data_IF_938288717544
#
_entry.id   IF_938288717544
#
_cell.length_a   1.000
_cell.length_b   1.000
_cell.length_c   1.000
_cell.angle_alpha   90.00
_cell.angle_beta   90.00
_cell.angle_gamma   90.00
#
_symmetry.space_group_name_H-M   'P 1'
#
loop_
_entity.id
_entity.type
_entity.pdbx_description
1 polymer ?
#
# COMPACT_ATOMS: atom_id res chain seq x y z
N UNK A 1 28.66 8.38 -3.31
CA UNK A 1 28.07 7.45 -2.34
C UNK A 1 26.66 7.77 -2.14
N UNK A 2 25.46 7.09 -1.89
CA UNK A 2 23.90 7.14 -1.55
C UNK A 2 23.59 7.78 -0.04
N UNK A 3 22.97 8.66 -0.29
CA UNK A 3 22.51 9.58 0.96
C UNK A 3 20.80 9.38 0.86
N UNK A 4 20.28 8.36 1.95
CA UNK A 4 18.96 7.88 2.45
C UNK A 4 18.63 9.32 3.31
N UNK A 5 17.35 9.52 3.20
CA UNK A 5 16.57 10.60 3.69
C UNK A 5 15.36 9.45 4.19
N UNK A 6 15.03 9.97 5.37
CA UNK A 6 13.60 9.30 6.15
C UNK A 6 11.93 9.92 5.76
N UNK A 7 12.22 9.85 4.18
CA UNK A 7 11.04 10.26 3.84
C UNK A 7 9.76 8.90 3.32
N UNK A 8 9.26 9.18 3.15
CA UNK A 8 8.21 7.81 3.01
C UNK A 8 6.81 7.97 2.02
N UNK A 9 6.71 6.95 1.74
CA UNK A 9 5.19 7.07 0.88
C UNK A 9 4.26 5.50 1.63
N UNK A 10 3.52 6.38 1.93
CA UNK A 10 2.50 5.19 2.74
C UNK A 10 0.89 4.68 2.24
N UNK A 11 0.88 4.03 1.79
CA UNK A 11 -1.09 4.05 1.01
C UNK A 11 -1.78 2.92 1.97
N UNK A 12 -2.54 3.08 2.45
CA UNK A 12 -3.55 2.33 3.20
C UNK A 12 -4.51 1.97 2.17
N UNK A 13 -4.94 0.98 2.08
CA UNK A 13 -5.39 -0.03 1.16
C UNK A 13 -6.56 -1.21 1.81
N UNK A 14 -7.70 -0.80 1.44
CA UNK A 14 -8.66 -1.64 1.74
C UNK A 14 -10.21 -1.74 1.13
N UNK A 15 -11.08 -1.92 1.22
CA UNK A 15 -12.15 -1.86 0.12
C UNK A 15 -13.01 -1.07 1.30
N UNK A 16 -14.38 -0.29 0.78
CA UNK A 16 -14.69 0.66 1.15
C UNK A 16 -15.94 0.12 2.54
N UNK A 17 -15.39 1.31 3.39
CA UNK A 17 -15.84 1.00 5.35
C UNK A 17 -14.75 0.74 5.84
N UNK A 18 -13.61 0.47 5.36
CA UNK A 18 -12.49 -0.47 6.62
C UNK A 18 -11.84 0.71 7.08
N UNK A 19 -12.46 1.64 7.35
CA UNK A 19 -12.38 3.26 8.37
C UNK A 19 -11.01 3.48 7.74
N UNK A 20 -10.22 3.43 6.99
CA UNK A 20 -8.76 3.94 6.50
C UNK A 20 -8.82 5.71 7.05
N UNK A 21 -9.51 6.75 6.32
CA UNK A 21 -9.41 7.94 6.93
C UNK A 21 -9.47 8.11 8.18
N UNK A 22 -10.30 6.95 9.32
CA UNK A 22 -10.30 7.37 10.71
C UNK A 22 -9.10 7.16 11.43
N UNK A 23 -7.85 5.79 10.44
CA UNK A 23 -6.81 5.63 10.76
C UNK A 23 -6.00 6.54 10.65
N UNK A 24 -6.07 7.18 9.56
CA UNK A 24 -5.50 8.61 8.64
C UNK A 24 -5.69 10.02 9.77
N UNK A 25 -6.69 10.03 10.42
CA UNK A 25 -7.03 11.30 11.29
C UNK A 25 -6.09 11.53 12.10
N UNK A 26 -5.64 10.53 13.47
CA UNK A 26 -4.90 11.32 14.70
C UNK A 26 -3.37 11.76 13.54
N UNK A 27 -3.02 11.35 12.57
CA UNK A 27 -1.45 11.73 11.99
C UNK A 27 -2.19 13.41 11.17
N UNK A 28 -3.15 13.14 10.65
CA UNK A 28 -3.56 14.55 10.04
C UNK A 28 -3.14 15.66 11.20
N UNK A 29 -4.22 15.49 12.07
CA UNK A 29 -4.63 16.31 13.58
C UNK A 29 -3.28 16.94 13.94
N UNK A 30 -1.94 15.82 14.33
CA UNK A 30 -0.86 16.13 14.86
C UNK A 30 -0.40 17.43 13.50
N UNK A 31 0.31 16.68 12.30
CA UNK A 31 0.81 17.38 11.10
C UNK A 31 0.26 18.86 10.96
N UNK A 32 -1.21 18.73 10.62
CA UNK A 32 -1.89 20.23 10.76
C UNK A 32 -2.02 21.17 12.00
N UNK A 33 -1.64 20.85 13.23
CA UNK A 33 -1.61 21.74 14.42
C UNK A 33 0.26 22.28 14.52
N UNK A 34 0.67 21.17 13.70
CA UNK A 34 2.25 21.63 14.09
C UNK A 34 2.91 22.07 12.70
N UNK A 35 1.43 22.83 11.54
CA UNK A 35 1.80 23.94 11.08
C UNK A 35 2.88 23.10 9.48
N UNK A 36 2.94 21.85 9.50
CA UNK A 36 3.55 20.82 8.62
C UNK A 36 2.44 21.45 7.32
N UNK A 37 3.34 21.78 6.40
CA UNK A 37 2.71 21.68 4.91
C UNK A 37 2.68 20.89 4.31
N UNK A 38 1.42 20.84 3.60
CA UNK A 38 0.45 19.82 3.02
C UNK A 38 0.09 19.74 1.72
N UNK A 39 0.10 19.17 0.89
CA UNK A 39 -0.67 19.36 -0.10
C UNK A 39 -1.81 19.78 -0.53
N UNK A 40 -2.39 20.33 -1.28
CA UNK A 40 -3.79 20.18 -1.44
C UNK A 40 -4.30 18.83 -2.03
N UNK A 41 -5.66 18.89 -1.47
CA UNK A 41 -6.28 17.15 -2.33
C UNK A 41 -6.25 17.03 -3.42
N UNK A 42 -7.00 18.11 -4.00
CA UNK A 42 -7.38 18.71 -5.65
C UNK A 42 -6.04 19.30 -6.38
N UNK A 43 -4.90 18.94 -6.85
CA UNK A 43 -4.05 19.73 -7.31
C UNK A 43 -3.69 19.57 -8.66
N UNK A 44 -3.56 20.19 -9.91
CA UNK A 44 -3.09 19.62 -11.05
C UNK A 44 -1.21 19.72 -10.94
N UNK A 45 -0.86 18.51 -11.74
CA UNK A 45 0.76 18.13 -11.47
C UNK A 45 1.84 19.87 -11.49
N UNK A 46 1.39 20.62 -12.25
CA UNK A 46 1.50 21.91 -12.31
C UNK A 46 2.01 22.90 -11.28
N UNK A 47 0.67 22.91 -10.71
CA UNK A 47 0.42 23.69 -9.46
C UNK A 47 1.27 22.95 -8.12
N UNK A 48 1.51 21.80 -7.81
CA UNK A 48 1.88 20.73 -7.05
C UNK A 48 3.56 21.25 -7.51
N UNK A 49 4.12 21.25 -8.39
CA UNK A 49 5.32 21.43 -8.30
C UNK A 49 5.84 23.03 -7.90
N UNK A 50 4.45 23.71 -8.50
CA UNK A 50 4.65 25.04 -7.89
C UNK A 50 4.72 25.74 -6.23
N UNK A 51 3.81 24.83 -6.16
CA UNK A 51 3.81 24.43 -4.41
C UNK A 51 4.61 23.53 -3.22
N UNK A 52 5.36 23.21 -3.89
CA UNK A 52 6.47 22.17 -3.64
C UNK A 52 7.85 23.34 -3.92
N UNK A 53 7.88 23.83 -4.61
CA UNK A 53 9.24 25.05 -5.03
C UNK A 53 9.14 26.35 -3.85
N UNK A 54 7.47 26.70 -3.08
CA UNK A 54 7.05 27.86 -2.46
C UNK A 54 7.57 26.93 -1.09
N UNK A 55 7.80 25.83 -0.86
CA UNK A 55 8.13 25.06 0.42
C UNK A 55 9.27 25.07 0.53
N UNK A 56 10.61 26.02 -0.04
CA UNK A 56 12.15 26.19 -0.29
C UNK A 56 12.17 26.93 1.07
N UNK A 57 12.74 26.10 2.21
CA UNK A 57 13.33 26.97 3.48
C UNK A 57 14.56 26.76 3.77
N UNK A 58 15.58 27.29 4.32
CA UNK A 58 16.61 27.36 4.97
C UNK A 58 17.12 27.20 6.28
N UNK A 59 17.86 26.11 6.64
CA UNK A 59 18.02 25.65 7.82
C UNK A 59 19.20 25.64 8.08
N UNK A 60 20.17 26.38 9.41
CA UNK A 60 21.14 26.72 9.29
C UNK A 60 22.22 25.98 10.98
N UNK A 61 23.08 25.06 10.29
CA UNK A 61 23.53 23.96 11.24
C UNK A 61 24.04 24.34 12.31
N UNK A 62 24.85 23.76 13.49
CA UNK A 62 25.38 24.46 14.37
C UNK A 62 26.62 25.10 14.07
N UNK A 63 26.78 24.41 13.07
CA UNK A 63 28.55 24.82 12.57
C UNK A 63 28.53 26.20 11.25
N UNK A 64 27.04 26.68 11.03
CA UNK A 64 27.20 27.53 10.19
C UNK A 64 26.98 26.67 8.81
N UNK A 65 26.26 25.62 8.68
CA UNK A 65 26.82 24.45 7.55
C UNK A 65 25.08 25.30 7.15
N UNK A 66 24.36 25.42 5.80
CA UNK A 66 23.40 25.61 5.19
C UNK A 66 22.59 24.62 4.44
N UNK A 67 21.97 24.39 4.97
CA UNK A 67 20.52 23.12 4.44
C UNK A 67 19.55 24.11 3.80
N UNK A 68 19.62 23.92 2.60
CA UNK A 68 18.46 24.21 1.40
C UNK A 68 17.73 23.31 1.50
N UNK A 69 16.00 23.08 1.97
CA UNK A 69 15.60 21.99 1.40
C UNK A 69 13.80 22.41 0.84
N UNK A 70 13.43 21.65 0.20
CA UNK A 70 11.95 22.06 -0.22
C UNK A 70 10.94 20.82 0.09
N UNK A 71 10.07 20.81 1.41
CA UNK A 71 9.36 19.78 2.31
C UNK A 71 8.14 19.82 2.22
N UNK A 72 7.45 19.14 1.46
CA UNK A 72 6.13 18.89 1.56
C UNK A 72 5.26 17.62 1.45
N UNK A 73 4.35 17.41 2.64
CA UNK A 73 3.83 15.93 3.01
C UNK A 73 2.36 16.20 1.66
N UNK A 74 1.94 15.14 1.11
CA UNK A 74 0.90 14.51 0.49
C UNK A 74 0.32 13.80 1.06
N UNK A 75 -0.68 14.08 1.52
CA UNK A 75 -2.05 13.80 2.61
C UNK A 75 -3.07 13.93 1.72
N UNK A 76 -3.57 12.36 1.42
CA UNK A 76 -4.47 12.35 0.34
C UNK A 76 -5.57 11.34 0.72
N UNK A 77 -7.11 11.52 1.50
CA UNK A 77 -8.12 9.95 1.66
C UNK A 77 -8.64 9.22 0.48
N UNK A 78 -8.37 9.98 -0.71
CA UNK A 78 -8.36 9.71 -1.87
C UNK A 78 -7.62 9.32 -2.75
N UNK A 79 -6.13 8.76 -2.66
CA UNK A 79 -5.15 8.86 -3.39
C UNK A 79 -5.14 8.62 -4.99
N UNK A 80 -6.29 8.15 -5.59
CA UNK A 80 -6.40 7.99 -6.48
C UNK A 80 -7.02 9.20 -7.51
N UNK A 81 -7.76 10.03 -7.12
CA UNK A 81 -8.19 11.71 -7.32
C UNK A 81 -6.93 12.37 -7.28
N UNK A 82 -5.94 12.18 -6.10
CA UNK A 82 -4.71 13.15 -6.05
C UNK A 82 -3.88 12.84 -7.33
N UNK A 83 -3.97 11.21 -7.40
CA UNK A 83 -3.32 10.79 -8.86
C UNK A 83 -3.05 11.06 -10.17
N UNK A 84 -5.20 10.90 -10.22
CA UNK A 84 -5.01 11.39 -11.61
C UNK A 84 -5.18 9.99 -12.20
N UNK A 85 -6.37 9.69 -13.04
CA UNK A 85 -5.99 8.69 -14.08
C UNK A 85 -5.22 8.65 -15.13
N UNK A 86 -4.38 7.63 -15.04
CA UNK A 86 -3.14 7.06 -16.16
C UNK A 86 -2.13 8.50 -16.05
N UNK A 87 -1.83 9.54 -15.35
CA UNK A 87 -0.88 10.64 -14.90
C UNK A 87 0.90 9.94 -14.64
N UNK A 88 0.90 9.14 -16.03
CA UNK A 88 2.11 9.31 -15.97
C UNK A 88 3.30 9.67 -15.69
N UNK A 89 2.93 10.55 -15.63
CA UNK A 89 4.19 12.45 -15.34
C UNK A 89 4.23 12.63 -14.14
N UNK A 90 3.17 12.71 -13.29
CA UNK A 90 2.90 12.39 -11.82
C UNK A 90 3.60 11.82 -11.46
N UNK A 91 3.28 10.48 -11.56
CA UNK A 91 4.05 9.16 -11.49
C UNK A 91 5.77 9.16 -11.20
N UNK A 92 5.73 9.89 -12.18
CA UNK A 92 7.83 10.08 -12.57
C UNK A 92 8.19 10.75 -11.87
N UNK A 93 7.56 11.91 -11.93
CA UNK A 93 8.06 13.13 -10.55
C UNK A 93 8.35 12.66 -8.98
N UNK A 94 6.79 11.96 -8.60
CA UNK A 94 6.78 11.40 -7.20
C UNK A 94 8.24 9.86 -7.02
N UNK A 95 8.38 9.41 -8.18
CA UNK A 95 9.46 8.73 -8.20
C UNK A 95 10.68 9.82 -8.00
N UNK A 96 11.08 10.64 -8.95
CA UNK A 96 12.10 11.35 -8.65
C UNK A 96 12.29 12.29 -7.40
N UNK A 97 11.11 12.38 -6.44
CA UNK A 97 10.95 13.20 -5.17
C UNK A 97 11.10 12.46 -4.23
N UNK A 98 10.76 11.04 -4.34
CA UNK A 98 11.02 10.03 -3.32
C UNK A 98 12.85 9.97 -3.23
N UNK A 99 13.62 10.01 -3.90
CA UNK A 99 14.96 9.77 -4.16
C UNK A 99 15.77 10.98 -3.72
N UNK A 100 15.13 11.67 -3.22
CA UNK A 100 15.54 13.28 -2.79
C UNK A 100 16.48 13.74 -3.37
N UNK A 101 16.88 13.93 -4.32
CA UNK A 101 17.86 15.00 -5.67
C UNK A 101 18.15 16.08 -4.96
N UNK A 102 19.39 16.49 -5.02
CA UNK A 102 19.74 17.92 -4.63
C UNK A 102 19.18 19.04 -5.40
N UNK A 103 18.54 18.58 -6.64
CA UNK A 103 18.15 19.14 -6.96
C UNK A 103 17.40 18.88 -8.46
N UNK A 104 16.29 19.94 -9.37
CA UNK A 104 15.31 19.17 -9.87
C UNK A 104 14.79 20.10 -10.60
N UNK A 105 14.32 20.45 -11.86
CA UNK A 105 14.53 21.38 -12.52
C UNK A 105 13.05 20.93 -13.20
N UNK A 106 11.75 21.93 -13.33
CA UNK A 106 10.59 21.89 -14.49
C UNK A 106 10.55 23.12 -15.39
N UNK A 107 10.71 22.96 -16.53
CA UNK A 107 10.76 24.02 -17.39
C UNK A 107 9.57 24.23 -18.35
N UNK A 108 8.44 24.96 -18.27
CA UNK A 108 7.68 25.12 -19.64
C UNK A 108 7.74 26.16 -20.45
N UNK A 109 7.20 26.47 -21.49
CA UNK A 109 6.77 27.60 -22.54
C UNK A 109 6.66 28.73 -21.91
N UNK A 110 5.58 28.70 -21.21
CA UNK A 110 4.89 30.04 -20.64
C UNK A 110 5.48 30.12 -18.94
N UNK A 111 5.33 29.84 -18.50
CA UNK A 111 6.06 30.09 -17.01
C UNK A 111 7.43 30.36 -16.50
N UNK A 112 8.17 29.51 -17.42
CA UNK A 112 9.51 29.78 -17.44
C UNK A 112 10.19 28.40 -16.77
N UNK A 113 11.27 28.73 -15.50
CA UNK A 113 11.65 27.74 -14.81
C UNK A 113 11.50 27.71 -13.52
N UNK A 114 11.42 26.53 -13.29
CA UNK A 114 11.27 26.37 -11.39
C UNK A 114 12.52 25.30 -10.96
N UNK A 115 13.26 26.09 -10.25
CA UNK A 115 14.35 25.13 -9.79
C UNK A 115 14.41 25.06 -8.35
N UNK A 116 14.11 24.07 -8.03
CA UNK A 116 13.85 23.40 -6.63
C UNK A 116 14.97 22.69 -6.29
N UNK A 117 15.42 23.28 -4.73
CA UNK A 117 16.61 22.66 -4.16
C UNK A 117 15.93 21.48 -2.98
N UNK A 118 17.05 20.60 -2.75
CA UNK A 118 16.58 19.73 -1.20
C UNK A 118 14.91 19.08 -1.12
N UNK A 119 14.80 18.52 -2.44
CA UNK A 119 13.07 17.85 -2.33
C UNK A 119 13.24 16.90 -1.15
N UNK A 120 12.04 17.07 -0.55
CA UNK A 120 11.90 16.05 0.30
C UNK A 120 10.11 15.84 0.41
N UNK A 121 9.94 15.01 -0.19
CA UNK A 121 8.54 14.89 -0.13
C UNK A 121 7.86 13.40 -0.01
N UNK A 122 7.08 13.67 1.31
CA UNK A 122 6.58 12.47 1.79
C UNK A 122 4.87 12.11 1.50
N UNK A 123 4.12 11.38 1.38
CA UNK A 123 3.19 10.78 0.98
C UNK A 123 2.20 9.59 2.17
N UNK A 124 1.11 10.30 2.37
CA UNK A 124 0.23 9.74 2.97
C UNK A 124 -1.12 9.51 2.22
N UNK A 125 -1.38 8.25 1.75
CA UNK A 125 -2.90 7.93 0.91
C UNK A 125 -3.64 6.71 1.50
N UNK A 126 -4.95 6.83 0.97
CA UNK A 126 -5.94 6.11 1.07
C UNK A 126 -6.95 5.57 -0.22
N UNK A 127 -7.00 4.27 0.02
CA UNK A 127 -7.27 4.02 -1.83
C UNK A 127 -7.98 2.69 -1.63
N UNK A 128 -9.22 2.06 -2.57
CA UNK A 128 -9.27 0.52 -2.46
C UNK A 128 -8.52 -0.47 -3.36
N UNK A 129 -8.60 -1.73 -3.61
CA UNK A 129 -8.13 -2.55 -4.33
C UNK A 129 -8.07 -1.96 -5.85
N UNK A 130 -9.65 -1.81 -6.14
CA UNK A 130 -10.33 -1.51 -7.24
C UNK A 130 -10.19 -0.47 -8.10
N UNK A 131 -9.89 0.60 -7.15
CA UNK A 131 -9.49 1.74 -7.73
C UNK A 131 -7.68 2.35 -7.86
N UNK A 132 -6.91 1.68 -6.99
CA UNK A 132 -5.51 1.84 -7.00
C UNK A 132 -5.57 0.75 -8.54
N UNK A 133 -6.38 -0.40 -9.20
CA UNK A 133 -6.22 -1.20 -10.18
C UNK A 133 -6.18 -0.68 -11.26
N UNK A 134 -7.45 0.52 -11.12
CA UNK A 134 -8.00 1.12 -12.42
C UNK A 134 -7.48 2.33 -12.68
N UNK A 135 -6.86 2.94 -11.57
CA UNK A 135 -6.07 4.60 -12.01
C UNK A 135 -4.53 4.26 -12.33
N UNK A 136 -3.61 2.99 -12.39
CA UNK A 136 -2.25 2.71 -12.21
C UNK A 136 -2.35 1.76 -13.61
N UNK A 137 -1.49 1.90 -14.58
CA UNK A 137 -1.74 1.65 -15.72
C UNK A 137 -0.53 0.20 -15.07
N UNK A 138 -1.19 -0.79 -16.00
CA UNK A 138 -0.95 -2.16 -15.37
C UNK A 138 1.09 -2.18 -16.05
N UNK A 139 1.91 -1.35 -16.47
CA UNK A 139 3.30 -1.23 -17.19
C UNK A 139 3.67 -0.42 -15.74
N UNK A 140 2.91 0.35 -14.34
CA UNK A 140 3.35 0.89 -13.31
C UNK A 140 3.35 -0.05 -12.15
N UNK A 141 2.67 -0.97 -12.06
CA UNK A 141 2.51 -1.78 -11.53
C UNK A 141 3.39 -2.94 -11.35
N UNK A 142 4.73 -3.00 -10.46
CA UNK A 142 5.59 -3.67 -10.14
C UNK A 142 6.74 -3.36 -10.62
N UNK A 143 6.63 -1.55 -10.83
CA UNK A 143 7.82 -0.95 -11.04
C UNK A 143 7.47 0.48 -10.65
N UNK A 144 8.91 1.36 -10.48
CA UNK A 144 8.79 2.97 -10.78
C UNK A 144 7.76 2.96 -9.32
N UNK A 145 6.55 4.39 -9.76
CA UNK A 145 6.29 4.42 -8.01
C UNK A 145 5.67 3.52 -6.97
N UNK A 146 5.07 2.53 -7.56
CA UNK A 146 4.56 1.63 -6.15
C UNK A 146 5.50 0.55 -5.34
N UNK A 147 6.47 0.30 -6.22
CA UNK A 147 8.25 -0.32 -6.16
C UNK A 147 8.45 0.89 -4.84
N UNK A 148 8.29 2.61 -4.43
CA UNK A 148 8.53 3.40 -3.50
C UNK A 148 7.23 3.33 -2.74
N UNK A 149 5.97 2.80 -2.72
CA UNK A 149 5.14 2.64 -1.53
C UNK A 149 5.15 1.50 -0.99
N UNK A 150 4.87 1.78 0.39
CA UNK A 150 4.81 0.70 2.07
C UNK A 150 2.68 1.03 1.66
N UNK A 151 2.81 -0.54 1.27
CA UNK A 151 1.35 -0.73 1.01
C UNK A 151 0.51 -1.63 2.22
N UNK A 152 -0.03 -0.52 3.35
CA UNK A 152 -0.61 -1.27 4.31
C UNK A 152 -1.92 -2.09 3.69
N UNK A 153 -2.40 -3.16 3.68
CA UNK A 153 -3.75 -3.92 3.50
C UNK A 153 -4.53 -4.38 4.54
N UNK A 154 -5.67 -3.75 4.75
CA UNK A 154 -6.59 -4.18 5.90
C UNK A 154 -8.03 -5.08 5.07
N UNK A 155 -8.56 -6.14 5.15
CA UNK A 155 -9.68 -6.17 4.51
C UNK A 155 -11.10 -6.02 5.34
N UNK A 156 -10.86 -5.82 6.25
CA UNK A 156 -12.04 -5.31 7.16
C UNK A 156 -11.71 -4.23 8.26
N UNK A 157 -12.48 -3.65 9.18
CA UNK A 157 -12.12 -2.70 9.93
C UNK A 157 -11.56 -3.78 11.58
N UNK A 158 -10.58 -3.38 11.92
CA UNK A 158 -9.98 -4.07 13.18
C UNK A 158 -10.81 -4.26 14.05
N UNK A 159 -12.13 -3.45 14.58
CA UNK A 159 -12.37 -3.31 16.07
C UNK A 159 -14.04 -2.57 15.66
N UNK A 160 -15.25 -3.05 16.36
CA UNK A 160 -16.46 -2.01 16.24
C UNK A 160 -16.11 -1.06 17.40
N UNK A 161 -16.25 -0.04 17.03
CA UNK A 161 -16.38 1.19 18.10
C UNK A 161 -17.46 1.57 18.43
N UNK A 162 -18.42 1.52 19.46
CA UNK A 162 -19.75 1.54 19.60
C UNK A 162 -19.67 2.90 20.03
N UNK A 163 -19.10 4.24 20.62
CA UNK A 163 -19.12 5.04 20.80
C UNK A 163 -17.58 5.74 20.46
N UNK A 164 -17.47 6.43 19.39
CA UNK A 164 -16.43 7.39 18.94
C UNK A 164 -15.57 8.01 19.91
N UNK A 165 -16.15 8.71 21.18
CA UNK A 165 -15.70 9.77 22.11
C UNK A 165 -13.85 8.61 22.39
N UNK A 166 -13.40 10.33 22.20
CA UNK A 166 -11.59 9.95 23.49
C UNK A 166 -12.00 10.09 24.84
N UNK A 167 -11.67 8.75 25.54
CA UNK A 167 -11.21 9.02 26.96
C UNK A 167 -10.16 10.26 27.18
N UNK A 168 -10.41 10.32 28.23
CA UNK A 168 -9.10 11.45 28.90
C UNK A 168 -7.89 10.91 29.06
N UNK A 169 -7.57 9.75 28.96
CA UNK A 169 -6.72 8.99 29.07
C UNK A 169 -5.69 9.00 27.44
N UNK A 170 -7.22 9.00 26.74
CA UNK A 170 -6.71 8.60 25.04
C UNK A 170 -6.40 10.27 24.52
N UNK A 171 -6.73 11.43 25.33
CA UNK A 171 -6.15 12.86 24.74
C UNK A 171 -5.42 13.22 25.42
N UNK A 172 -4.82 12.72 26.85
CA UNK A 172 -3.64 12.95 27.22
C UNK A 172 -2.50 11.99 26.39
N UNK A 173 -2.61 10.99 25.52
CA UNK A 173 -1.82 10.12 25.04
C UNK A 173 -1.45 11.17 24.00
N UNK A 174 -2.65 11.78 23.45
CA UNK A 174 -2.72 12.47 21.99
C UNK A 174 -1.85 13.55 22.09
N UNK A 175 -1.63 14.26 23.27
CA UNK A 175 -0.87 15.69 23.74
C UNK A 175 0.38 14.96 23.88
N UNK A 176 1.09 14.07 24.51
CA UNK A 176 2.19 13.15 24.43
C UNK A 176 2.58 13.07 23.20
N UNK A 177 1.84 12.28 22.45
CA UNK A 177 2.23 12.19 20.78
C UNK A 177 2.73 13.49 20.41
N UNK A 178 1.84 14.66 20.42
CA UNK A 178 1.95 15.85 19.91
C UNK A 178 3.30 16.28 20.20
N UNK A 179 3.91 16.48 21.94
CA UNK A 179 4.86 16.65 22.25
C UNK A 179 6.19 15.82 21.58
N UNK A 180 6.03 14.65 21.22
CA UNK A 180 7.08 13.53 21.17
C UNK A 180 7.69 14.13 18.97
N UNK A 181 6.35 14.26 18.35
CA UNK A 181 6.16 15.28 17.38
C UNK A 181 7.11 16.51 17.05
N UNK A 182 6.81 17.22 17.86
CA UNK A 182 7.39 18.47 18.34
C UNK A 182 9.08 18.28 18.14
N UNK A 183 9.56 17.73 19.52
CA UNK A 183 10.84 16.64 19.18
C UNK A 183 11.49 16.67 18.61
N UNK A 184 10.96 15.34 17.25
CA UNK A 184 11.49 15.16 16.40
C UNK A 184 11.33 15.97 15.22
N UNK A 185 10.37 17.02 15.45
CA UNK A 185 10.68 17.95 14.05
C UNK A 185 11.74 19.07 14.15
N UNK A 186 12.58 18.50 15.74
CA UNK A 186 13.65 19.89 15.91
C UNK A 186 15.08 18.60 15.61
N UNK A 187 14.90 17.90 15.05
CA UNK A 187 16.07 16.59 14.56
C UNK A 187 16.37 17.47 13.04
N UNK A 188 17.75 17.82 13.49
CA UNK A 188 18.17 17.99 11.80
C UNK A 188 19.54 16.93 11.74
N UNK A 189 20.50 17.09 10.55
CA UNK A 189 21.94 16.49 10.57
C UNK A 189 21.61 14.74 10.26
N UNK A 190 23.06 14.38 10.35
CA UNK A 190 23.45 13.07 9.82
C UNK A 190 23.15 12.04 10.91
N UNK A 191 22.27 10.86 10.69
CA UNK A 191 22.43 9.55 11.38
C UNK A 191 23.90 8.94 11.66
N UNK A 192 24.29 8.93 12.86
CA UNK A 192 25.28 7.93 12.82
C UNK A 192 24.33 6.33 13.30
N UNK A 193 25.28 5.53 13.38
CA UNK A 193 24.99 4.05 13.93
C UNK A 193 26.20 3.31 14.71
N UNK A 194 25.91 2.57 15.22
CA UNK A 194 26.14 1.56 16.06
C UNK A 194 27.19 0.31 15.41
N UNK A 195 28.13 0.05 15.96
CA UNK A 195 28.92 -1.13 15.37
C UNK A 195 28.05 -2.30 15.15
N UNK A 196 27.17 -2.45 16.34
CA UNK A 196 26.01 -3.63 16.46
C UNK A 196 25.05 -3.95 14.97
N UNK A 197 24.77 -2.02 15.28
CA UNK A 197 24.01 -1.96 13.63
C UNK A 197 24.39 -2.52 12.60
N UNK A 198 25.31 -1.81 12.27
CA UNK A 198 25.91 -2.27 11.19
C UNK A 198 26.86 -3.97 10.91
N UNK A 199 26.68 -4.92 11.89
CA UNK A 199 26.68 -6.26 11.78
C UNK A 199 25.08 -6.81 11.85
N UNK A 200 23.94 -6.50 12.25
CA UNK A 200 22.93 -6.95 12.50
C UNK A 200 22.11 -6.56 10.49
N UNK A 201 22.73 -5.32 10.49
CA UNK A 201 22.32 -4.83 8.92
C UNK A 201 23.21 -5.65 7.80
N UNK A 202 24.45 -5.83 8.09
CA UNK A 202 25.10 -6.57 6.74
C UNK A 202 25.17 -8.49 6.93
N UNK A 203 24.40 -8.75 8.08
CA UNK A 203 24.03 -10.07 8.39
C UNK A 203 23.02 -10.48 7.46
N UNK A 204 21.64 -9.16 7.68
CA UNK A 204 20.55 -9.01 7.55
C UNK A 204 20.15 -9.15 5.72
N UNK A 205 20.90 -7.76 5.54
CA UNK A 205 21.04 -7.76 4.15
C UNK A 205 21.61 -8.78 3.00
N UNK A 206 22.43 -9.71 3.51
CA UNK A 206 23.62 -10.79 2.80
C UNK A 206 21.97 -12.17 2.55
N UNK A 207 21.59 -11.78 3.84
CA UNK A 207 20.18 -13.01 3.90
C UNK A 207 18.93 -12.92 3.85
N UNK A 208 18.93 -11.51 3.05
CA UNK A 208 17.28 -11.25 2.49
C UNK A 208 17.87 -11.15 1.11
N UNK A 209 18.73 -10.89 0.65
CA UNK A 209 19.32 -10.30 -0.69
C UNK A 209 18.90 -11.97 -1.87
N UNK A 210 18.56 -11.49 -2.97
CA UNK A 210 17.81 -12.82 -3.85
C UNK A 210 16.57 -13.46 -3.15
N UNK A 211 16.09 -13.38 -1.58
CA UNK A 211 15.18 -13.84 -1.16
C UNK A 211 14.06 -13.21 -0.92
N UNK A 212 13.17 -12.96 -1.76
CA UNK A 212 11.82 -12.00 -1.38
C UNK A 212 10.86 -12.62 -0.17
N UNK A 213 10.20 -11.82 0.56
CA UNK A 213 9.39 -11.77 1.27
C UNK A 213 8.26 -12.77 0.90
N UNK A 214 7.61 -12.65 -0.26
CA UNK A 214 6.42 -13.73 -0.73
C UNK A 214 6.74 -13.62 -2.22
N UNK A 215 5.99 -14.26 -3.08
CA UNK A 215 6.09 -14.47 -4.47
C UNK A 215 4.95 -14.13 -5.09
N UNK A 216 5.38 -12.77 -5.78
CA UNK A 216 4.46 -12.18 -6.48
C UNK A 216 5.06 -11.39 -7.14
N UNK A 217 5.51 -11.35 -8.69
CA UNK A 217 5.85 -10.87 -10.09
C UNK A 217 5.59 -9.38 -9.65
N UNK A 218 4.49 -9.14 -9.25
CA UNK A 218 3.93 -7.06 -9.61
C UNK A 218 4.76 -6.64 -8.32
N UNK A 219 5.73 -7.13 -7.57
CA UNK A 219 6.36 -6.63 -6.30
C UNK A 219 7.72 -6.62 -6.43
N UNK A 220 8.68 -7.62 -8.03
CA UNK A 220 9.74 -7.30 -8.42
C UNK A 220 10.58 -6.01 -7.79
N UNK A 221 9.95 -4.41 -8.22
CA UNK A 221 10.26 -3.42 -8.32
C UNK A 221 10.54 -3.01 -6.56
N UNK A 222 9.02 -3.57 -5.89
CA UNK A 222 9.52 -3.33 -4.43
C UNK A 222 10.54 -4.22 -3.76
N UNK A 223 10.79 -5.48 -4.18
CA UNK A 223 11.67 -6.54 -3.21
C UNK A 223 13.02 -5.48 -3.44
N UNK A 224 13.52 -4.77 -4.83
CA UNK A 224 15.06 -4.70 -4.84
C UNK A 224 15.02 -3.15 -4.07
N UNK A 225 14.03 -2.53 -3.42
CA UNK A 225 13.91 -1.66 -2.58
C UNK A 225 13.82 -1.50 -1.27
N UNK A 226 13.09 -2.90 -0.89
CA UNK A 226 12.95 -3.47 0.20
C UNK A 226 14.33 -2.65 1.54
N UNK A 227 15.02 -2.80 0.58
CA UNK A 227 16.61 -2.55 1.71
C UNK A 227 16.54 -1.14 2.04
N UNK A 228 16.61 -0.28 1.18
CA UNK A 228 15.99 1.19 1.65
C UNK A 228 14.42 1.60 2.34
N UNK A 229 13.60 0.91 2.04
CA UNK A 229 12.75 1.21 2.96
C UNK A 229 12.88 0.75 4.78
N UNK A 230 13.23 -0.37 4.90
CA UNK A 230 14.11 -0.23 5.66
C UNK A 230 15.00 0.57 7.11
N UNK A 231 16.09 0.63 6.10
CA UNK A 231 16.89 1.91 6.40
C UNK A 231 15.93 3.30 6.90
N UNK A 232 15.39 3.85 5.91
CA UNK A 232 14.33 4.80 6.21
C UNK A 232 13.44 4.64 7.60
N UNK A 233 12.62 3.13 7.75
CA UNK A 233 12.08 2.39 9.05
C UNK A 233 13.18 2.88 10.09
N UNK A 234 14.51 2.74 9.97
CA UNK A 234 15.59 2.86 11.09
C UNK A 234 15.41 3.80 11.29
N UNK A 235 15.56 5.01 10.47
CA UNK A 235 15.69 6.39 11.09
C UNK A 235 14.37 6.87 11.78
N UNK A 236 13.02 6.24 11.29
CA UNK A 236 12.08 6.70 12.45
C UNK A 236 11.38 6.29 13.41
N UNK A 237 12.40 4.75 13.43
CA UNK A 237 11.95 3.81 14.63
C UNK A 237 13.39 4.55 15.89
N UNK A 238 14.43 5.58 15.58
CA UNK A 238 15.50 5.71 16.38
C UNK A 238 14.88 7.36 16.37
N UNK A 239 14.50 8.37 15.63
CA UNK A 239 13.76 9.19 16.06
C UNK A 239 12.33 8.78 17.25
N UNK A 240 11.57 8.01 17.08
CA UNK A 240 10.91 8.01 17.89
C UNK A 240 11.29 7.03 19.07
N UNK A 241 12.72 7.18 19.83
CA UNK A 241 12.83 6.29 20.48
C UNK A 241 13.98 7.44 21.34
N UNK A 242 14.47 7.83 20.61
CA UNK A 242 15.66 9.57 21.27
C UNK A 242 15.86 10.51 20.19
N UNK A 243 16.27 11.85 21.03
CA UNK A 243 17.17 12.54 19.99
C UNK A 243 18.49 12.18 19.48
N UNK A 244 18.71 10.71 19.75
CA UNK A 244 20.60 11.01 19.61
C UNK A 244 20.91 11.18 18.46
N UNK A 245 20.08 10.65 17.16
CA UNK A 245 19.85 10.22 15.44
C UNK A 245 21.05 9.35 15.38
N UNK A 246 21.06 8.63 16.60
CA UNK A 246 22.06 7.03 16.30
C UNK A 246 21.26 5.54 15.91
N UNK A 247 21.54 5.18 15.20
CA UNK A 247 20.76 3.92 14.65
C UNK A 247 21.52 2.72 15.65
N UNK A 248 20.79 1.69 16.37
CA UNK A 248 20.95 0.62 17.18
C UNK A 248 20.42 -0.48 16.84
N UNK A 249 20.99 -1.55 16.94
CA UNK A 249 20.43 -2.96 16.58
C UNK A 249 18.42 -3.36 16.67
N UNK A 250 18.28 -2.05 17.99
CA UNK A 250 16.88 -2.15 18.54
C UNK A 250 15.95 -1.60 17.36
N UNK A 251 16.48 -0.33 16.88
CA UNK A 251 15.86 0.21 15.71
C UNK A 251 15.83 -0.64 14.79
N UNK A 252 16.89 -1.53 13.89
CA UNK A 252 16.82 -2.54 12.57
C UNK A 252 15.64 -3.35 12.94
N UNK A 253 15.70 -4.58 14.26
CA UNK A 253 14.17 -4.99 14.78
C UNK A 253 13.20 -4.40 14.43
N UNK A 254 12.68 -3.61 15.25
CA UNK A 254 11.79 -2.82 15.07
C UNK A 254 11.37 -2.39 13.65
N UNK A 255 11.99 -1.58 12.80
CA UNK A 255 12.17 -2.08 11.24
C UNK A 255 11.48 -3.03 10.36
N UNK A 256 12.48 -4.31 10.71
CA UNK A 256 12.17 -5.90 10.02
C UNK A 256 10.99 -5.90 10.68
N UNK A 257 10.34 -6.03 11.99
CA UNK A 257 9.69 -6.50 12.15
C UNK A 257 8.19 -6.00 11.66
N UNK A 258 8.10 -4.52 11.82
CA UNK A 258 6.95 -4.28 11.13
C UNK A 258 7.00 -3.89 9.66
N UNK A 259 7.70 -3.71 9.21
CA UNK A 259 7.49 -4.30 7.60
C UNK A 259 7.35 -5.74 7.17
N UNK A 260 7.80 -6.53 7.69
CA UNK A 260 7.33 -8.62 7.50
C UNK A 260 6.21 -8.25 7.97
N UNK A 261 5.54 -8.03 8.98
CA UNK A 261 4.14 -7.97 9.61
C UNK A 261 3.48 -7.66 8.45
N UNK A 262 3.25 -6.15 7.87
CA UNK A 262 2.77 -5.55 6.53
C UNK A 262 2.88 -6.49 5.39
N UNK A 263 4.11 -6.80 4.69
CA UNK A 263 4.36 -7.64 3.58
C UNK A 263 3.36 -8.73 3.88
N UNK A 264 3.13 -8.96 4.83
CA UNK A 264 2.08 -10.84 5.17
C UNK A 264 1.11 -10.49 4.47
N UNK A 265 0.42 -8.98 3.90
CA UNK A 265 -0.83 -8.35 3.95
C UNK A 265 -0.80 -8.15 2.39
N UNK A 266 0.64 -7.41 2.26
CA UNK A 266 0.51 -6.24 1.12
C UNK A 266 0.44 -7.36 -0.52
N UNK A 267 0.45 -8.57 -0.23
CA UNK A 267 0.13 -9.20 -1.76
C UNK A 267 -1.42 -9.04 -1.99
N UNK A 268 -1.76 -8.82 -0.91
CA UNK A 268 -3.54 -8.89 -1.19
C UNK A 268 -4.45 -7.39 -1.97
N UNK A 269 -3.23 -6.33 -1.93
CA UNK A 269 -3.16 -5.31 -2.79
C UNK A 269 -4.41 -4.98 -3.83
N UNK A 270 -3.16 -6.26 -4.86
CA UNK A 270 -3.41 -7.06 -5.94
C UNK A 270 -4.12 -7.85 -6.27
N UNK A 271 -4.65 -8.72 -5.34
CA UNK A 271 -5.39 -9.93 -5.29
C UNK A 271 -6.47 -9.77 -6.90
N UNK A 272 -6.74 -8.87 -6.96
CA UNK A 272 -7.17 -8.39 -8.34
C UNK A 272 -6.94 -8.37 -9.58
N UNK A 273 -5.51 -7.60 -9.71
CA UNK A 273 -4.96 -7.44 -10.90
C UNK A 273 -4.14 -8.17 -11.89
N UNK A 274 -4.66 -8.10 -12.91
CA UNK A 274 -4.44 -8.95 -14.16
C UNK A 274 -5.19 -10.29 -14.35
N UNK A 275 -6.62 -10.21 -13.34
CA UNK A 275 -7.60 -11.06 -13.62
C UNK A 275 -8.53 -10.09 -14.65
N UNK A 276 -8.89 -10.97 -15.69
CA UNK A 276 -9.39 -10.61 -16.61
C UNK A 276 -10.77 -10.59 -15.83
N UNK A 277 -11.89 -9.55 -16.28
CA UNK A 277 -12.98 -9.44 -15.47
C UNK A 277 -13.51 -11.30 -16.05
N UNK A 278 -13.39 -12.05 -17.16
CA UNK A 278 -13.80 -12.96 -17.50
C UNK A 278 -13.38 -13.79 -16.11
N UNK A 279 -11.68 -14.30 -16.00
CA UNK A 279 -11.21 -14.84 -14.60
C UNK A 279 -12.14 -14.46 -13.28
N UNK A 280 -12.60 -13.71 -13.12
CA UNK A 280 -13.33 -13.33 -11.89
C UNK A 280 -14.73 -13.51 -11.73
N UNK A 281 -15.20 -13.45 -12.78
CA UNK A 281 -16.67 -14.36 -13.58
C UNK A 281 -16.64 -15.70 -13.77
N UNK A 282 -15.07 -16.50 -13.58
CA UNK A 282 -15.47 -18.14 -14.14
C UNK A 282 -14.98 -18.41 -12.55
N UNK A 283 -14.20 -17.74 -11.61
CA UNK A 283 -14.72 -17.84 -10.38
C UNK A 283 -15.58 -17.69 -9.78
N UNK A 284 -16.29 -17.11 -9.78
CA UNK A 284 -17.98 -17.06 -9.30
C UNK A 284 -18.78 -17.86 -9.91
N UNK A 285 -19.12 -18.33 -11.09
CA UNK A 285 -19.29 -19.10 -11.96
C UNK A 285 -19.53 -20.74 -11.40
N UNK A 286 -18.11 -21.10 -11.43
CA UNK A 286 -17.57 -22.27 -10.43
C UNK A 286 -18.02 -22.56 -9.00
N UNK A 287 -17.95 -21.74 -8.36
CA UNK A 287 -18.43 -21.34 -7.18
C UNK A 287 -19.88 -21.57 -7.17
N UNK A 288 -20.98 -21.16 -7.61
CA UNK A 288 -22.35 -21.27 -7.58
C UNK A 288 -22.63 -22.89 -8.29
N UNK A 289 -21.77 -23.37 -9.23
CA UNK A 289 -22.10 -24.37 -9.61
C UNK A 289 -21.87 -25.66 -8.54
N UNK A 290 -20.71 -25.14 -8.17
CA UNK A 290 -20.28 -26.20 -6.78
C UNK A 290 -21.21 -26.00 -5.82
N UNK A 291 -22.14 -24.88 -4.96
CA UNK A 291 -22.74 -24.62 -4.16
C UNK A 291 -24.07 -25.02 -4.19
N UNK A 292 -24.77 -25.08 -5.58
CA UNK A 292 -25.87 -26.06 -6.26
C UNK A 292 -26.21 -27.47 -6.75
N UNK A 293 -24.44 -27.87 -6.48
CA UNK A 293 -24.18 -29.66 -7.08
C UNK A 293 -24.40 -29.14 -8.57
N UNK A 294 -25.78 -28.92 -9.17
CA UNK A 294 -25.93 -28.82 -10.69
C UNK A 294 -26.96 -27.76 -10.78
N UNK A 295 -26.36 -27.02 -12.12
CA UNK A 295 -27.66 -26.17 -11.92
C UNK A 295 -27.29 -25.91 -14.05
N UNK A 296 -28.81 -25.16 -14.58
CA UNK A 296 -29.09 -24.97 -15.88
C UNK A 296 -28.33 -23.98 -16.24
N UNK A 297 -27.24 -23.60 -17.66
CA UNK A 297 -26.73 -22.63 -18.05
C UNK A 297 -27.82 -21.11 -18.32
N UNK A 298 -28.81 -21.87 -18.40
CA UNK A 298 -29.85 -20.54 -18.41
C UNK A 298 -30.10 -19.56 -17.46
N UNK A 299 -30.08 -20.35 -15.79
CA UNK A 299 -29.91 -19.81 -14.89
C UNK A 299 -29.03 -19.20 -14.69
N UNK A 300 -27.53 -19.68 -14.80
CA UNK A 300 -26.59 -18.85 -14.63
C UNK A 300 -26.36 -17.46 -15.48
N UNK A 301 -26.96 -17.88 -16.71
CA UNK A 301 -26.85 -16.60 -17.61
C UNK A 301 -28.23 -15.45 -16.87
N UNK A 302 -29.32 -15.80 -16.30
CA UNK A 302 -29.80 -15.21 -15.48
C UNK A 302 -29.37 -14.53 -14.43
N UNK A 303 -28.72 -15.14 -13.80
CA UNK A 303 -27.92 -14.56 -12.40
C UNK A 303 -26.65 -13.98 -12.78
N UNK A 304 -25.98 -14.01 -13.93
CA UNK A 304 -24.81 -12.59 -14.00
C UNK A 304 -25.19 -11.93 -15.69
N UNK A 305 -26.71 -11.83 -15.60
CA UNK A 305 -26.81 -11.18 -16.96
C UNK A 305 -26.39 -9.45 -17.00
N UNK A 306 -26.18 -9.09 -16.08
CA UNK A 306 -25.14 -7.64 -15.91
C UNK A 306 -24.27 -7.68 -15.98
N UNK A 307 -22.90 -8.77 -15.74
CA UNK A 307 -21.82 -8.97 -15.49
C UNK A 307 -21.09 -9.28 -16.69
N UNK A 308 -22.04 -10.20 -18.01
CA UNK A 308 -21.30 -10.60 -18.88
C UNK A 308 -22.26 -11.16 -19.91
N UNK A 309 -22.59 -10.60 -21.57
CA UNK A 309 -23.12 -10.88 -22.35
C UNK A 309 -22.95 -12.53 -22.50
N UNK A 310 -23.69 -13.14 -23.67
CA UNK A 310 -23.67 -14.48 -23.61
C UNK A 310 -22.23 -15.45 -24.64
N UNK A 311 -21.44 -14.47 -25.19
CA UNK A 311 -20.20 -14.94 -25.57
C UNK A 311 -19.22 -14.73 -24.86
N UNK A 312 -18.97 -14.29 -23.82
CA UNK A 312 -18.50 -13.95 -21.96
C UNK A 312 -18.87 -15.37 -22.04
N UNK A 313 -20.20 -15.33 -21.93
CA UNK A 313 -20.34 -16.59 -21.07
C UNK A 313 -19.83 -18.09 -21.07
N UNK A 314 -20.17 -17.59 -22.82
CA UNK A 314 -19.65 -19.02 -23.44
C UNK A 314 -17.85 -19.20 -23.15
N UNK A 315 -17.26 -18.26 -23.14
CA UNK A 315 -16.17 -18.31 -23.64
C UNK A 315 -15.71 -18.77 -21.33
N UNK A 316 -16.52 -18.04 -20.49
CA UNK A 316 -16.44 -19.12 -18.86
C UNK A 316 -16.55 -20.64 -18.94
N UNK A 317 -17.72 -20.79 -19.23
CA UNK A 317 -17.93 -21.88 -19.62
C UNK A 317 -16.96 -23.48 -20.42
N UNK A 318 -16.53 -22.65 -21.64
CA UNK A 318 -15.70 -23.61 -22.48
C UNK A 318 -14.30 -23.52 -21.16
N UNK A 319 -13.90 -22.39 -20.93
CA UNK A 319 -12.49 -22.32 -20.20
C UNK A 319 -12.76 -23.13 -18.87
N UNK A 320 -13.65 -23.29 -17.91
CA UNK A 320 -13.98 -24.17 -16.90
C UNK A 320 -14.09 -25.78 -17.60
N UNK A 321 -14.59 -26.07 -19.18
CA UNK A 321 -14.60 -27.74 -19.32
C UNK A 321 -13.12 -27.67 -19.39
N UNK A 322 -12.61 -26.75 -19.94
CA UNK A 322 -11.06 -27.15 -20.59
C UNK A 322 -10.40 -27.36 -19.50
N UNK A 323 -10.60 -26.92 -18.51
CA UNK A 323 -10.18 -27.05 -16.83
C UNK A 323 -10.08 -28.28 -16.22
N UNK A 324 -11.10 -29.04 -17.25
CA UNK A 324 -11.68 -30.04 -16.24
C UNK A 324 -12.95 -29.61 -14.92
N UNK A 325 -13.04 -28.31 -14.30
CA UNK A 325 -13.69 -28.49 -13.44
C UNK A 325 -15.40 -28.54 -13.30
N UNK A 326 -15.53 -28.38 -14.71
CA UNK A 326 -17.77 -28.62 -15.05
C UNK A 326 -17.34 -29.98 -15.88
N UNK A 327 -18.52 -30.82 -15.99
CA UNK A 327 -19.20 -31.37 -16.81
C UNK A 327 -20.55 -30.62 -17.38
N UNK A 328 -19.98 -30.47 -18.57
CA UNK A 328 -21.55 -29.92 -19.22
C UNK A 328 -22.28 -31.74 -19.85
N UNK A 329 -23.43 -31.59 -19.46
CA UNK A 329 -24.74 -32.25 -20.01
C UNK A 329 -26.19 -31.57 -20.61
N UNK A 330 -26.86 -32.89 -21.19
CA UNK A 330 -28.55 -32.50 -21.87
C UNK A 330 -29.52 -32.66 -21.12
N UNK A 331 -30.49 -32.26 -20.51
CA UNK A 331 -31.24 -32.85 -20.12
C UNK A 331 -33.04 -31.80 -19.90
N UNK A 332 -33.50 -32.33 -20.88
CA UNK A 332 -34.93 -31.81 -20.65
C UNK A 332 -34.68 -30.22 -21.99
N UNK A 333 -34.28 -30.52 -22.99
CA UNK A 333 -33.69 -30.01 -23.86
C UNK A 333 -32.83 -28.52 -23.62
N UNK A 334 -31.94 -28.58 -22.16
CA UNK A 334 -31.26 -27.84 -21.69
C UNK A 334 -30.09 -27.88 -21.52
N UNK A 335 -29.36 -26.96 -21.53
CA UNK A 335 -27.65 -27.50 -20.76
C UNK A 335 -27.60 -27.25 -19.18
N UNK A 336 -27.23 -28.29 -18.84
CA UNK A 336 -26.81 -28.71 -17.31
C UNK A 336 -25.55 -28.91 -17.05
N UNK A 337 -25.33 -28.04 -16.19
CA UNK A 337 -23.91 -27.84 -15.94
C UNK A 337 -23.45 -28.80 -14.18
N UNK A 338 -22.62 -29.44 -14.13
CA UNK A 338 -22.59 -30.21 -13.30
C UNK A 338 -20.65 -29.68 -12.80
N UNK A 339 -20.62 -29.75 -11.75
CA UNK A 339 -18.98 -30.19 -10.81
C UNK A 339 -18.15 -31.54 -11.29
N UNK A 340 -16.94 -31.18 -11.53
CA UNK A 340 -16.27 -32.51 -11.64
C UNK A 340 -16.14 -33.22 -9.92
N UNK A 341 -15.74 -34.36 -9.59
CA UNK A 341 -15.89 -34.61 -8.55
C UNK A 341 -14.89 -34.61 -7.71
N UNK A 342 -13.62 -34.46 -8.48
CA UNK A 342 -12.20 -33.59 -7.67
C UNK A 342 -12.69 -32.33 -7.07
N UNK A 343 -13.77 -31.59 -7.49
CA UNK A 343 -13.65 -30.10 -7.06
C UNK A 343 -14.35 -30.31 -5.67
N UNK A 344 -15.37 -31.21 -5.50
CA UNK A 344 -16.47 -31.30 -4.61
C UNK A 344 -16.24 -32.12 -3.65
N UNK A 345 -14.82 -32.70 -3.71
CA UNK A 345 -13.91 -33.23 -2.18
C UNK A 345 -12.95 -32.48 -1.78
N UNK A 346 -12.43 -31.63 -2.52
CA UNK A 346 -11.11 -30.93 -2.24
C UNK A 346 -12.08 -29.19 -1.21
N UNK A 347 -13.03 -29.43 -1.82
CA UNK A 347 -13.51 -28.32 -0.63
C UNK A 347 -14.72 -28.68 0.08
N UNK A 348 -15.21 -29.82 0.39
CA UNK A 348 -15.54 -30.69 1.65
C UNK A 348 -14.95 -30.19 2.79
N UNK A 349 -13.09 -30.62 1.89
CA UNK A 349 -12.05 -31.17 3.47
C UNK A 349 -11.99 -29.36 3.96
N UNK A 350 -11.91 -28.50 2.87
CA UNK A 350 -11.44 -27.06 3.26
C UNK A 350 -12.88 -26.31 4.38
N UNK A 351 -14.18 -27.26 4.16
CA UNK A 351 -15.09 -26.76 5.51
C UNK A 351 -15.22 -27.11 6.40
N UNK A 352 -14.43 -28.88 6.07
CA UNK A 352 -14.59 -29.92 7.78
C UNK A 352 -13.74 -29.15 8.48
N UNK A 353 -12.30 -28.33 7.94
CA UNK A 353 -11.01 -28.14 8.35
C UNK A 353 -11.73 -27.01 9.05
N UNK A 354 -12.54 -25.84 9.02
CA UNK A 354 -12.70 -24.82 9.81
C UNK A 354 -13.44 -25.25 10.80
N UNK A 355 -14.04 -26.37 11.13
CA UNK A 355 -14.88 -27.06 12.25
C UNK A 355 -14.37 -28.04 13.42
N UNK A 356 -13.28 -27.48 14.05
CA UNK A 356 -12.36 -28.20 14.94
C UNK A 356 -11.51 -27.36 15.96
N UNK A 357 -12.02 -26.85 16.56
CA UNK A 357 -11.38 -27.05 18.04
C UNK A 357 -11.51 -25.90 19.12
N UNK A 358 -12.78 -25.73 19.61
CA UNK A 358 -13.03 -24.99 20.27
C UNK A 358 -13.75 -25.59 21.80
N UNK A 359 -12.96 -25.84 22.59
CA UNK A 359 -13.19 -26.07 24.00
C UNK A 359 -12.12 -26.96 24.88
N UNK A 360 -11.87 -26.13 26.25
CA UNK A 360 -10.78 -26.11 26.47
C UNK A 360 -9.20 -26.05 27.19
N UNK A 361 -9.32 -24.99 28.12
CA UNK A 361 -9.33 -25.01 29.33
C UNK A 361 -9.04 -24.18 30.09
N UNK A 362 -9.58 -23.46 31.28
CA UNK A 362 -9.41 -22.83 32.47
C UNK A 362 -8.47 -23.42 33.25
N UNK A 363 -7.46 -22.67 33.71
CA UNK A 363 -6.72 -23.11 34.99
C UNK A 363 -5.55 -21.89 35.10
#
# INVERSE_FOLDING_TARGET
>A
MMTVYPNLYIVLVGPSGCRKGTAMGPAYSILSKMGIRMASEAITREALIRELKNTSDTHYGEHGEIYIHASLTIFSQELTVFLGYNNMQLMADLCDWFDCRESWTYRTKHSGTDDITGIWVNLIGATTPSLLQTTLPQDAIGGGLTARMIMVYAARKGRTVVQPFLTKEEVEIGEKLYRDAERISMLHGEFSYTSRFLDDWTKWYSESDGHPPFDDLRFGGYFERRAIHILKLCMVMSASRSSSMVLDDIDLRRAIKLLTEEETRMKNVFAGVGRSKIIDLTNRVIQLIVERGEIYLDEVLRKYHYDADTYTMDVVIKTLQDMKSITVGYEGGRTLLRPTRRIDDGLKELQQGTVGDGTNIIT
#
